data_IF_167050128768
#
_entry.id   IF_167050128768
#
_cell.length_a   1.000
_cell.length_b   1.000
_cell.length_c   1.000
_cell.angle_alpha   90.00
_cell.angle_beta   90.00
_cell.angle_gamma   90.00
#
_symmetry.space_group_name_H-M   'P 1'
#
loop_
_entity.id
_entity.type
_entity.pdbx_description
1 polymer ?
#
# COMPACT_ATOMS: atom_id res chain seq x y z
N UNK A 1 -12.41 -19.49 -2.05
CA UNK A 1 -11.55 -18.62 -2.92
C UNK A 1 -10.13 -17.80 -2.22
N UNK A 2 -10.68 -17.25 -1.20
CA UNK A 2 -9.38 -16.39 -0.43
C UNK A 2 -8.21 -16.90 -0.48
N UNK A 3 -8.26 -18.69 -0.05
CA UNK A 3 -6.62 -19.30 0.35
C UNK A 3 -6.22 -19.56 -1.13
N UNK A 4 -6.75 -19.81 -2.00
CA UNK A 4 -6.15 -20.09 -3.59
C UNK A 4 -5.32 -19.27 -4.36
N UNK A 5 -5.62 -17.72 -3.59
CA UNK A 5 -4.68 -16.38 -4.56
C UNK A 5 -3.25 -16.38 -3.72
N UNK A 6 -3.37 -16.57 -2.30
CA UNK A 6 -2.24 -16.56 -1.61
C UNK A 6 -1.09 -17.81 -2.21
N UNK A 7 -1.96 -18.97 -2.56
CA UNK A 7 -1.20 -20.22 -2.65
C UNK A 7 -0.32 -19.91 -4.22
N UNK A 8 -1.34 -19.57 -5.10
CA UNK A 8 -0.70 -19.03 -6.24
C UNK A 8 0.75 -18.27 -6.55
N UNK A 9 0.54 -17.03 -5.88
CA UNK A 9 1.29 -15.79 -5.52
C UNK A 9 2.70 -16.97 -5.08
N UNK A 10 2.50 -17.75 -4.16
CA UNK A 10 3.61 -18.25 -3.84
C UNK A 10 4.32 -19.47 -4.65
N UNK A 11 3.59 -20.28 -5.31
CA UNK A 11 3.61 -20.90 -6.43
C UNK A 11 4.57 -20.22 -7.26
N UNK A 12 4.06 -19.32 -8.38
CA UNK A 12 4.93 -18.14 -8.92
C UNK A 12 6.28 -17.97 -8.51
N UNK A 13 6.57 -17.26 -7.08
CA UNK A 13 7.27 -16.83 -7.01
C UNK A 13 8.60 -18.23 -6.77
N UNK A 14 7.79 -19.28 -6.27
CA UNK A 14 8.91 -20.53 -6.04
C UNK A 14 9.27 -21.22 -7.07
N UNK A 15 8.89 -21.39 -8.52
CA UNK A 15 8.81 -21.39 -9.43
C UNK A 15 9.58 -21.26 -10.54
N UNK A 16 10.15 -19.43 -10.15
CA UNK A 16 10.85 -18.77 -11.12
C UNK A 16 12.47 -18.87 -10.11
N UNK A 17 12.35 -19.27 -9.00
CA UNK A 17 13.26 -19.04 -8.32
C UNK A 17 14.43 -20.57 -8.38
N UNK A 18 13.47 -21.66 -9.06
CA UNK A 18 13.87 -22.62 -9.70
C UNK A 18 14.73 -22.70 -11.09
N UNK A 19 13.95 -21.55 -12.00
CA UNK A 19 14.72 -21.47 -13.47
C UNK A 19 15.99 -20.47 -13.45
N UNK A 20 16.43 -19.90 -12.13
CA UNK A 20 17.53 -18.62 -11.91
C UNK A 20 18.60 -19.34 -11.55
N UNK A 21 18.15 -20.70 -10.94
CA UNK A 21 19.77 -21.21 -10.59
C UNK A 21 20.85 -21.42 -11.57
N UNK A 22 20.97 -21.11 -12.85
CA UNK A 22 22.10 -21.16 -13.55
C UNK A 22 23.13 -19.89 -13.59
N UNK A 23 22.22 -18.56 -12.84
CA UNK A 23 23.17 -17.13 -12.78
C UNK A 23 24.16 -16.74 -11.33
N UNK A 24 24.91 -16.72 -11.62
CA UNK A 24 26.23 -16.60 -10.42
C UNK A 24 25.75 -15.38 -9.48
N UNK A 25 24.80 -15.33 -9.78
CA UNK A 25 24.51 -13.58 -8.63
C UNK A 25 23.04 -14.48 -8.02
N UNK A 26 23.11 -14.02 -6.56
CA UNK A 26 22.82 -14.57 -5.52
C UNK A 26 21.15 -13.98 -5.67
N UNK A 27 19.91 -14.69 -5.87
CA UNK A 27 18.83 -13.97 -5.48
C UNK A 27 18.38 -13.55 -3.98
N UNK A 28 17.42 -12.03 -3.71
CA UNK A 28 17.61 -11.94 -2.42
C UNK A 28 15.67 -12.02 -2.32
N UNK A 29 15.31 -12.78 -1.05
CA UNK A 29 14.12 -12.96 -1.18
C UNK A 29 13.78 -12.62 0.24
N UNK A 30 13.05 -11.20 0.29
CA UNK A 30 12.58 -10.93 1.42
C UNK A 30 11.09 -11.17 2.02
N UNK A 31 10.92 -11.30 3.74
CA UNK A 31 9.60 -11.81 3.86
C UNK A 31 9.55 -10.74 4.96
N UNK A 32 8.17 -9.81 4.69
CA UNK A 32 8.24 -8.45 5.96
C UNK A 32 7.17 -8.30 6.46
N UNK A 33 7.11 -7.78 7.69
CA UNK A 33 5.86 -6.94 8.80
C UNK A 33 5.76 -5.94 8.71
N UNK A 34 5.21 -5.15 8.42
CA UNK A 34 4.59 -3.63 8.61
C UNK A 34 3.69 -3.80 9.79
N UNK A 35 4.19 -3.03 11.02
CA UNK A 35 3.29 -2.86 11.76
C UNK A 35 2.87 -1.34 11.98
N UNK A 36 1.76 -0.91 11.85
CA UNK A 36 1.57 0.49 11.18
C UNK A 36 0.05 1.37 11.62
N UNK A 37 0.39 2.59 11.69
CA UNK A 37 -1.26 3.72 12.07
C UNK A 37 -1.33 4.39 10.46
N UNK A 38 -2.85 4.09 10.37
CA UNK A 38 -2.71 5.04 8.75
C UNK A 38 -3.62 5.75 9.22
N UNK A 39 -3.86 7.18 8.83
CA UNK A 39 -4.87 8.20 9.19
C UNK A 39 -5.26 8.63 7.51
N UNK A 40 -6.33 8.94 7.24
CA UNK A 40 -6.94 9.27 6.37
C UNK A 40 -8.22 10.59 6.13
N UNK A 41 -7.33 11.43 5.23
CA UNK A 41 -8.63 12.44 5.76
C UNK A 41 -9.03 12.95 4.05
N UNK A 42 -10.20 13.24 4.42
CA UNK A 42 -11.48 13.49 3.09
C UNK A 42 -12.02 14.94 3.43
N UNK A 43 -12.18 15.79 2.74
CA UNK A 43 -12.80 16.95 3.09
C UNK A 43 -12.79 17.04 4.66
N UNK A 44 -14.23 16.65 4.83
CA UNK A 44 -14.71 16.93 6.13
C UNK A 44 -14.68 15.56 7.08
N UNK A 45 -14.26 14.81 6.62
CA UNK A 45 -14.02 13.21 6.92
C UNK A 45 -12.48 12.99 7.58
N UNK A 46 -11.77 12.67 9.03
CA UNK A 46 -10.73 12.03 9.51
C UNK A 46 -11.12 11.02 9.58
N UNK A 47 -10.23 9.87 9.16
CA UNK A 47 -10.38 8.34 9.94
C UNK A 47 -8.80 8.17 10.38
N UNK A 48 -8.51 6.98 11.02
CA UNK A 48 -7.78 6.78 12.10
C UNK A 48 -7.43 5.02 12.25
N UNK A 49 -6.80 4.28 11.58
CA UNK A 49 -6.85 2.74 11.67
C UNK A 49 -5.40 2.74 12.92
N UNK A 50 -5.82 2.22 13.80
CA UNK A 50 -4.84 1.93 14.19
C UNK A 50 -4.18 -0.12 14.59
N UNK A 51 -3.07 -0.12 14.78
CA UNK A 51 -2.70 -0.94 14.28
C UNK A 51 -3.29 -1.90 13.31
N UNK A 52 -2.55 -1.30 12.41
CA UNK A 52 -2.58 -1.72 10.62
C UNK A 52 -1.69 -2.61 10.29
N UNK A 53 -1.82 -4.03 9.91
CA UNK A 53 -0.75 -5.34 9.75
C UNK A 53 -0.83 -4.73 8.26
N UNK A 54 0.78 -5.26 8.09
CA UNK A 54 0.95 -5.91 6.22
C UNK A 54 1.77 -6.57 6.06
N UNK A 55 1.83 -7.93 5.28
CA UNK A 55 2.44 -8.96 5.26
C UNK A 55 2.49 -8.90 3.39
N UNK A 56 4.46 -8.78 3.41
CA UNK A 56 5.00 -8.75 1.95
C UNK A 56 5.79 -9.66 1.84
N UNK A 57 5.80 -9.67 0.29
CA UNK A 57 7.01 -10.58 -0.38
C UNK A 57 7.65 -9.68 -0.81
N UNK A 58 9.12 -10.03 -1.18
CA UNK A 58 9.84 -9.32 -2.14
C UNK A 58 10.72 -10.17 -2.66
N UNK A 59 11.32 -10.16 -3.89
CA UNK A 59 11.73 -10.88 -4.57
C UNK A 59 13.18 -9.86 -5.28
N UNK A 60 13.96 -10.01 -5.26
CA UNK A 60 15.09 -9.28 -6.49
C UNK A 60 15.91 -10.03 -7.07
N UNK A 61 15.83 -10.45 -8.48
CA UNK A 61 16.08 -11.39 -8.92
C UNK A 61 17.22 -10.88 -10.00
N UNK A 62 18.21 -10.72 -9.94
CA UNK A 62 19.74 -10.33 -10.90
C UNK A 62 19.49 -11.20 -12.17
N UNK A 63 19.70 -10.63 -13.17
CA UNK A 63 20.10 -11.42 -14.63
C UNK A 63 21.37 -10.91 -15.39
N UNK A 64 22.08 -9.73 -14.70
CA UNK A 64 23.75 -9.64 -14.37
C UNK A 64 23.85 -8.97 -12.89
N UNK A 65 25.08 -8.60 -13.12
CA UNK A 65 25.84 -7.74 -11.88
C UNK A 65 24.89 -6.69 -11.18
N UNK A 66 24.63 -5.91 -12.85
CA UNK A 66 24.21 -4.61 -12.19
C UNK A 66 22.47 -4.56 -12.45
N UNK A 67 22.13 -5.47 -13.10
CA UNK A 67 20.10 -5.75 -13.54
C UNK A 67 19.78 -6.31 -13.27
N UNK A 68 18.62 -6.33 -12.60
CA UNK A 68 17.88 -7.40 -12.11
C UNK A 68 15.95 -6.87 -12.32
N UNK A 69 15.19 -7.79 -11.54
CA UNK A 69 13.88 -7.65 -11.56
C UNK A 69 13.29 -7.69 -10.27
N UNK A 70 12.75 -7.02 -9.60
CA UNK A 70 11.81 -6.75 -8.60
C UNK A 70 10.43 -7.14 -8.78
N UNK A 71 9.92 -7.92 -7.82
CA UNK A 71 8.58 -8.43 -7.48
C UNK A 71 8.36 -8.40 -6.08
N UNK A 72 7.19 -8.09 -5.86
CA UNK A 72 6.55 -7.51 -5.09
C UNK A 72 5.03 -8.07 -4.79
N UNK A 73 4.77 -8.75 -3.38
CA UNK A 73 3.15 -8.78 -2.98
C UNK A 73 3.28 -8.47 -2.24
N UNK A 74 1.93 -7.95 -1.27
CA UNK A 74 1.49 -7.68 0.14
C UNK A 74 0.33 -7.94 0.25
N UNK A 75 -0.20 -8.16 1.60
CA UNK A 75 -1.69 -8.01 1.82
C UNK A 75 -1.83 -7.34 3.40
N UNK A 76 -2.27 -6.23 3.40
CA UNK A 76 -2.61 -5.45 4.73
C UNK A 76 -4.19 -5.70 5.25
N UNK A 77 -4.12 -5.59 6.28
CA UNK A 77 -5.43 -5.34 7.38
C UNK A 77 -5.31 -4.30 7.99
N UNK A 78 -6.31 -3.82 8.45
CA UNK A 78 -6.31 -2.61 9.78
C UNK A 78 -7.57 -3.19 9.98
N UNK A 79 -8.20 -2.47 11.40
CA UNK A 79 -9.12 -2.03 11.80
C UNK A 79 -9.47 -0.24 12.43
N UNK A 80 -10.62 -0.45 11.94
CA UNK A 80 -11.02 1.10 12.03
C UNK A 80 -11.48 1.53 12.75
N UNK A 81 -10.53 2.38 13.73
CA UNK A 81 -10.80 2.53 15.01
C UNK A 81 -11.76 4.08 15.14
N UNK A 82 -12.08 4.79 14.82
CA UNK A 82 -12.93 6.29 14.82
C UNK A 82 -13.05 6.56 13.58
N UNK A 83 -13.99 7.24 13.26
CA UNK A 83 -13.96 8.33 12.12
C UNK A 83 -14.55 9.68 13.55
N UNK A 84 -13.72 10.64 13.07
CA UNK A 84 -14.13 11.97 13.60
C UNK A 84 -14.75 12.59 12.14
N UNK A 85 -15.73 13.05 12.62
CA UNK A 85 -16.28 14.51 11.67
C UNK A 85 -15.93 15.48 11.49
N UNK A 86 -15.23 15.89 11.46
CA UNK A 86 -14.50 17.48 11.05
C UNK A 86 -15.31 18.44 10.31
N UNK A 87 -17.02 18.67 10.86
CA UNK A 87 -18.08 19.69 10.16
C UNK A 87 -16.94 20.84 10.09
N UNK A 88 -17.04 21.91 9.18
CA UNK A 88 -16.84 23.19 9.02
C UNK A 88 -17.82 23.73 9.58
N UNK A 89 -18.49 24.28 11.33
CA UNK A 89 -19.40 24.64 11.43
C UNK A 89 -19.63 25.87 10.83
N UNK A 90 -19.78 26.50 10.23
CA UNK A 90 -19.71 27.72 9.34
C UNK A 90 -20.24 27.20 8.25
N UNK A 91 -20.76 26.04 7.88
CA UNK A 91 -21.81 25.57 6.91
C UNK A 91 -22.72 24.22 7.01
N UNK A 92 -22.61 23.71 8.18
CA UNK A 92 -23.36 22.74 8.62
C UNK A 92 -24.38 23.37 9.82
N UNK A 93 -25.28 23.82 10.87
CA UNK A 93 -25.72 24.26 11.68
C UNK A 93 -25.05 22.62 12.74
N UNK A 94 -24.53 23.29 13.94
CA UNK A 94 -24.72 22.50 14.80
C UNK A 94 -24.74 20.76 14.97
N UNK A 95 -24.08 19.91 13.68
CA UNK A 95 -24.08 18.31 13.90
C UNK A 95 -23.13 18.29 15.04
N UNK A 96 -23.87 17.12 16.03
CA UNK A 96 -23.21 16.72 16.88
C UNK A 96 -22.30 15.78 16.35
N UNK A 97 -21.33 15.24 17.08
CA UNK A 97 -20.09 14.22 16.84
C UNK A 97 -20.98 12.81 16.65
N UNK A 98 -21.11 12.71 15.21
CA UNK A 98 -21.67 10.63 15.49
C UNK A 98 -20.64 10.24 15.34
N UNK A 99 -20.17 9.55 16.40
CA UNK A 99 -19.58 8.10 16.36
C UNK A 99 -20.23 7.05 15.58
N UNK A 100 -19.28 6.89 14.62
CA UNK A 100 -19.88 5.42 13.59
C UNK A 100 -19.04 4.35 14.44
N UNK A 101 -20.02 3.05 14.41
CA UNK A 101 -19.14 2.04 14.83
C UNK A 101 -17.94 1.45 14.38
N UNK A 102 -17.00 1.47 15.22
CA UNK A 102 -16.09 0.86 14.58
C UNK A 102 -15.61 -0.44 14.70
N UNK A 103 -14.79 -1.07 13.44
CA UNK A 103 -14.57 -2.11 13.50
C UNK A 103 -14.24 -3.15 12.28
N UNK A 104 -14.87 -2.25 10.93
CA UNK A 104 -14.65 -3.20 9.88
C UNK A 104 -13.31 -3.32 9.31
N UNK A 105 -12.77 -4.23 9.10
CA UNK A 105 -10.86 -4.24 8.73
C UNK A 105 -11.28 -3.90 7.10
N UNK A 106 -10.21 -3.26 7.01
CA UNK A 106 -9.79 -3.03 5.72
C UNK A 106 -8.62 -3.52 5.41
N UNK A 107 -9.20 -4.48 3.93
CA UNK A 107 -7.73 -5.41 3.33
C UNK A 107 -7.28 -4.75 1.93
N UNK A 108 -6.07 -4.73 2.39
CA UNK A 108 -5.87 -3.89 0.98
C UNK A 108 -4.36 -5.50 0.46
N UNK A 109 -4.32 -5.33 -1.19
CA UNK A 109 -3.44 -6.45 -1.66
C UNK A 109 -2.70 -5.17 -2.23
N UNK A 110 -1.70 -5.47 -2.62
CA UNK A 110 -0.29 -4.72 -3.81
C UNK A 110 0.28 -5.65 -4.10
N UNK A 111 0.64 -5.12 -5.05
CA UNK A 111 1.46 -6.23 -6.32
C UNK A 111 2.71 -4.91 -7.46
N UNK A 112 3.56 -5.48 -7.70
CA UNK A 112 4.42 -4.68 -8.19
C UNK A 112 5.63 -5.36 -9.11
N UNK A 113 6.07 -4.93 -10.27
CA UNK A 113 6.84 -5.48 -10.95
C UNK A 113 7.83 -4.57 -11.60
N UNK A 114 9.05 -4.52 -11.93
CA UNK A 114 9.61 -3.44 -12.12
C UNK A 114 11.15 -3.76 -12.28
N UNK A 115 12.17 -3.04 -13.45
CA UNK A 115 12.90 -3.43 -13.54
C UNK A 115 14.72 -2.55 -12.51
N UNK A 116 15.66 -2.92 -11.91
CA UNK A 116 16.01 -2.95 -11.27
C UNK A 116 17.72 -2.79 -11.91
N UNK A 117 17.86 -1.49 -11.77
CA UNK A 117 19.80 -1.32 -11.63
C UNK A 117 20.33 -1.01 -10.56
N UNK A 118 21.61 -2.01 -9.75
CA UNK A 118 22.26 -1.81 -9.30
C UNK A 118 23.40 -1.50 -9.08
N UNK A 119 24.12 -0.44 -8.52
CA UNK A 119 25.49 0.02 -8.62
C UNK A 119 26.18 0.25 -7.23
N UNK A 120 27.57 -0.89 -7.65
CA UNK A 120 28.73 -0.83 -6.01
C UNK A 120 29.27 0.43 -6.35
N UNK A 121 29.36 1.13 -5.45
CA UNK A 121 29.90 2.68 -5.00
C UNK A 121 31.06 2.21 -4.40
N UNK A 122 31.25 1.09 -3.85
CA UNK A 122 32.14 0.51 -2.54
C UNK A 122 31.90 -0.76 -2.08
N UNK A 123 32.85 -1.48 -1.70
CA UNK A 123 33.00 -2.65 -0.90
C UNK A 123 31.61 -2.78 0.15
N UNK A 124 31.30 -1.75 0.48
CA UNK A 124 30.75 -1.65 1.54
C UNK A 124 29.35 -1.12 1.21
N UNK A 125 29.01 -0.58 -0.13
CA UNK A 125 28.22 0.32 -0.62
C UNK A 125 27.63 0.29 -1.77
N UNK A 126 26.08 0.23 -1.70
CA UNK A 126 25.38 0.08 -3.52
C UNK A 126 24.04 0.68 -3.83
N UNK A 127 24.49 1.00 -4.24
CA UNK A 127 23.10 1.91 -4.76
C UNK A 127 22.09 1.22 -5.72
N UNK A 128 20.61 1.21 -5.12
CA UNK A 128 19.69 0.20 -6.29
C UNK A 128 19.22 1.26 -6.49
N UNK A 129 18.51 1.35 -7.93
CA UNK A 129 17.15 2.03 -8.17
C UNK A 129 16.16 1.39 -9.11
N UNK A 130 15.55 1.30 -9.30
CA UNK A 130 14.74 0.74 -9.73
C UNK A 130 12.79 1.20 -10.76
N UNK A 131 12.37 0.91 -11.49
CA UNK A 131 11.08 1.56 -12.36
C UNK A 131 9.98 0.17 -12.51
N UNK A 132 8.66 0.43 -12.28
CA UNK A 132 7.82 -0.60 -13.04
C UNK A 132 6.24 -0.07 -12.87
N UNK A 133 5.39 -1.28 -12.67
CA UNK A 133 4.46 -1.13 -12.47
C UNK A 133 3.74 -1.92 -11.27
N UNK A 134 3.29 -1.10 -10.80
CA UNK A 134 2.03 -1.44 -9.41
C UNK A 134 0.94 -1.48 -9.57
N UNK A 135 0.18 -2.77 -8.82
CA UNK A 135 -1.30 -2.68 -8.66
C UNK A 135 -1.58 -2.61 -7.45
N UNK A 136 -2.39 -1.95 -6.93
CA UNK A 136 -3.32 -1.92 -5.42
C UNK A 136 -4.74 -1.91 -5.72
N UNK A 137 -5.33 -3.09 -4.70
CA UNK A 137 -6.68 -3.07 -4.80
C UNK A 137 -7.02 -2.65 -2.79
N UNK A 138 -7.79 -1.88 -2.24
CA UNK A 138 -8.41 -2.07 -1.00
C UNK A 138 -9.78 -1.69 -1.06
N UNK A 139 -10.30 -2.38 0.22
CA UNK A 139 -11.60 -2.50 0.52
C UNK A 139 -12.00 -2.06 2.07
N UNK A 140 -12.86 -1.29 1.98
CA UNK A 140 -13.48 -0.51 3.05
C UNK A 140 -15.02 -0.92 3.56
N UNK A 141 -15.55 -1.04 4.52
CA UNK A 141 -17.16 -1.70 5.28
C UNK A 141 -16.90 -0.46 5.58
N UNK A 142 -18.22 0.08 6.03
CA UNK A 142 -18.45 1.24 7.16
C UNK A 142 -19.82 0.81 7.40
N UNK A 143 -20.40 0.17 8.45
CA UNK A 143 -21.80 -0.36 9.42
C UNK A 143 -22.51 1.13 9.97
N UNK A 144 -23.21 1.04 9.70
CA UNK A 144 -24.75 2.29 10.33
C UNK A 144 -25.38 1.28 11.13
N UNK A 145 -26.25 2.18 11.55
CA UNK A 145 -27.36 1.50 12.70
C UNK A 145 -28.33 0.98 11.43
N UNK A 146 -28.47 1.49 10.45
CA UNK A 146 -29.20 1.00 9.35
C UNK A 146 -28.86 0.15 8.13
N UNK A 147 -27.49 0.58 7.59
CA UNK A 147 -26.87 0.07 6.98
C UNK A 147 -25.44 0.04 6.54
N UNK A 148 -25.31 -1.17 5.55
CA UNK A 148 -23.21 -1.09 5.39
C UNK A 148 -23.05 -0.62 4.17
N UNK A 149 -22.06 0.60 4.12
CA UNK A 149 -21.56 1.49 3.25
C UNK A 149 -20.23 0.27 2.87
N UNK A 150 -20.29 -0.18 1.31
CA UNK A 150 -18.74 -0.79 0.93
C UNK A 150 -18.08 0.17 0.15
N UNK A 151 -17.02 0.39 0.60
CA UNK A 151 -16.11 1.05 -0.82
C UNK A 151 -14.42 0.49 -0.91
N UNK A 152 -14.81 0.41 -2.84
CA UNK A 152 -13.07 -0.12 -2.89
C UNK A 152 -12.66 0.58 -3.79
N UNK A 153 -11.44 0.91 -3.82
CA UNK A 153 -10.22 1.29 -4.75
C UNK A 153 -9.69 0.27 -5.11
N UNK A 154 -9.19 0.69 -6.76
CA UNK A 154 -8.54 -0.53 -7.17
C UNK A 154 -7.61 1.11 -8.35
N UNK A 155 -6.22 0.78 -8.16
CA UNK A 155 -5.49 1.51 -8.68
C UNK A 155 -4.09 0.60 -9.89
N UNK A 156 -4.18 0.97 -10.90
CA UNK A 156 -3.05 0.55 -11.60
C UNK A 156 -1.70 1.77 -11.40
N UNK A 157 -0.16 1.96 -11.28
CA UNK A 157 0.69 3.03 -10.82
C UNK A 157 2.17 2.33 -11.60
N UNK A 158 2.61 3.39 -12.21
CA UNK A 158 3.68 3.59 -12.26
C UNK A 158 4.71 3.83 -10.81
N UNK A 159 5.37 3.01 -10.42
CA UNK A 159 6.40 3.08 -9.10
C UNK A 159 7.89 3.11 -9.85
N UNK A 160 8.67 4.37 -9.19
CA UNK A 160 10.08 4.13 -9.08
C UNK A 160 10.52 4.12 -7.62
N UNK A 161 11.53 3.39 -7.56
CA UNK A 161 12.16 3.66 -6.14
C UNK A 161 13.61 3.47 -5.93
N UNK A 162 14.31 3.64 -5.15
CA UNK A 162 15.92 3.76 -4.73
C UNK A 162 16.15 3.16 -3.33
N UNK A 163 17.41 1.99 -3.23
CA UNK A 163 17.94 1.93 -1.95
C UNK A 163 19.07 2.06 -1.92
N UNK A 164 19.78 2.20 -1.23
CA UNK A 164 21.17 2.04 -0.76
C UNK A 164 21.22 1.12 0.62
N UNK A 165 22.46 0.31 -0.22
CA UNK A 165 22.76 -0.95 1.75
C UNK A 165 24.06 -0.41 1.41
N UNK A 166 24.26 0.03 2.92
CA UNK A 166 25.85 0.09 3.71
C UNK A 166 25.91 -0.90 4.60
N UNK A 167 27.12 -1.80 4.45
CA UNK A 167 27.35 -2.62 5.29
C UNK A 167 28.21 -1.61 6.38
N UNK A 168 27.90 -2.16 7.58
CA UNK A 168 28.88 -1.36 8.87
C UNK A 168 29.65 -2.18 9.50
N UNK A 169 29.97 -3.59 8.86
CA UNK A 169 31.17 -4.51 9.58
C UNK A 169 30.05 -5.22 10.60
N UNK A 170 30.70 -6.32 11.06
CA UNK A 170 30.67 -7.47 11.77
C UNK A 170 28.65 -8.34 11.49
N UNK A 171 28.71 -7.95 9.90
CA UNK A 171 27.30 -8.75 9.45
C UNK A 171 26.29 -7.39 9.69
N UNK A 172 26.60 -6.30 10.21
CA UNK A 172 25.39 -5.47 10.51
C UNK A 172 25.38 -4.44 9.09
N UNK A 173 24.22 -4.15 8.84
CA UNK A 173 23.82 -3.14 7.68
C UNK A 173 22.97 -1.95 8.12
N UNK A 174 22.89 -1.38 7.15
CA UNK A 174 21.92 -0.68 6.62
C UNK A 174 21.20 -0.42 5.61
N UNK A 175 19.55 -0.14 5.49
CA UNK A 175 19.45 0.14 3.94
C UNK A 175 18.45 1.15 4.28
N UNK A 176 18.95 2.15 4.04
CA UNK A 176 17.98 3.61 4.06
C UNK A 176 17.08 3.47 2.68
N UNK A 177 15.66 3.22 1.93
CA UNK A 177 14.56 3.38 0.65
C UNK A 177 13.67 4.66 0.45
N UNK A 178 13.36 4.65 -0.53
CA UNK A 178 12.39 5.72 -0.81
C UNK A 178 11.68 5.21 -2.20
N UNK A 179 10.48 5.38 -2.09
CA UNK A 179 9.51 5.19 -3.29
C UNK A 179 8.89 6.25 -3.27
N UNK A 180 8.23 6.33 -5.05
CA UNK A 180 7.13 7.48 -5.42
C UNK A 180 6.46 6.50 -6.11
N UNK A 181 5.50 6.66 -6.42
CA UNK A 181 4.06 6.35 -7.30
C UNK A 181 2.93 7.16 -7.89
N UNK A 182 2.69 7.11 -8.97
CA UNK A 182 1.73 7.50 -10.10
C UNK A 182 0.84 6.98 -10.58
N UNK A 183 -0.30 7.17 -10.47
CA UNK A 183 -1.65 6.33 -10.59
C UNK A 183 -2.10 6.72 -12.19
N UNK A 184 -2.16 5.73 -13.03
CA UNK A 184 -1.85 5.66 -14.25
C UNK A 184 -3.61 4.88 -14.33
N UNK A 185 -3.96 4.70 -13.67
CA UNK A 185 -5.24 4.61 -13.67
C UNK A 185 -5.96 4.46 -12.34
N UNK A 186 -7.08 4.97 -11.80
CA UNK A 186 -7.36 4.35 -10.79
C UNK A 186 -8.95 4.65 -10.37
N UNK A 187 -9.96 3.80 -9.56
CA UNK A 187 -11.16 3.68 -9.71
C UNK A 187 -11.38 3.62 -8.48
N UNK A 188 -12.61 4.20 -7.91
CA UNK A 188 -13.28 3.95 -6.50
C UNK A 188 -14.77 3.73 -6.55
N UNK A 189 -14.63 2.76 -6.03
CA UNK A 189 -16.45 2.20 -6.12
C UNK A 189 -17.21 2.35 -5.05
N UNK A 190 -18.19 3.31 -4.48
CA UNK A 190 -19.18 3.03 -3.19
C UNK A 190 -20.54 2.24 -3.85
N UNK A 191 -20.44 1.28 -2.80
CA UNK A 191 -21.81 0.45 -3.24
C UNK A 191 -22.62 1.17 -1.57
N UNK A 192 -24.23 2.12 -1.65
CA UNK A 192 -24.42 2.42 -0.19
C UNK A 192 -25.09 1.38 0.15
N UNK A 193 -25.31 0.11 -0.08
CA UNK A 193 -26.48 -0.94 -0.16
C UNK A 193 -27.88 0.28 0.25
N UNK A 194 -28.15 1.14 -0.05
CA UNK A 194 -29.12 1.57 0.22
C UNK A 194 -30.22 1.50 -1.06
N UNK A 195 -31.25 0.76 -1.24
CA UNK A 195 -32.28 0.57 -2.03
C UNK A 195 -32.62 1.61 -3.15
N UNK A 196 -32.99 3.19 -2.18
CA UNK A 196 -32.84 4.64 -2.91
C UNK A 196 -31.59 5.09 -4.18
N UNK A 197 -30.41 4.60 -4.18
CA UNK A 197 -29.51 5.03 -4.93
C UNK A 197 -29.82 3.69 -6.03
N UNK A 198 -30.04 4.06 -7.12
CA UNK A 198 -30.18 3.16 -8.27
C UNK A 198 -29.34 2.57 -9.07
N UNK A 199 -28.01 3.01 -8.52
CA UNK A 199 -26.76 2.63 -9.31
C UNK A 199 -25.23 2.79 -8.57
N UNK A 200 -24.46 1.93 -8.08
CA UNK A 200 -23.24 2.24 -7.72
C UNK A 200 -22.04 3.40 -8.43
N UNK A 201 -21.51 3.84 -7.09
CA UNK A 201 -20.96 4.92 -7.48
C UNK A 201 -19.47 4.63 -8.15
N UNK A 202 -19.35 4.57 -9.39
CA UNK A 202 -17.91 4.82 -9.89
C UNK A 202 -17.24 5.45 -10.41
N UNK A 203 -16.23 6.31 -9.95
CA UNK A 203 -15.20 7.05 -10.35
C UNK A 203 -13.70 7.43 -10.47
N UNK A 204 -13.28 8.44 -11.63
CA UNK A 204 -11.78 7.69 -11.35
C UNK A 204 -11.01 8.88 -10.35
N UNK A 205 -10.58 8.40 -9.43
CA UNK A 205 -9.78 9.59 -8.84
C UNK A 205 -7.99 9.01 -8.69
N UNK A 206 -7.53 9.34 -10.08
CA UNK A 206 -5.45 9.83 -10.27
C UNK A 206 -5.16 9.97 -8.69
N UNK A 207 -4.30 9.29 -8.54
CA UNK A 207 -2.92 10.09 -7.26
C UNK A 207 -2.27 9.77 -7.70
N UNK A 208 -0.93 10.63 -6.44
CA UNK A 208 0.33 10.09 -5.99
C UNK A 208 0.93 9.46 -4.74
N UNK A 209 1.74 9.23 -4.75
CA UNK A 209 1.95 9.06 -3.35
C UNK A 209 3.88 8.55 -3.29
N UNK A 210 4.39 8.93 -1.73
CA UNK A 210 5.64 8.73 -1.88
C UNK A 210 6.11 7.86 -0.62
N UNK A 211 7.10 7.08 -0.16
CA UNK A 211 7.51 6.43 1.16
C UNK A 211 8.75 6.26 0.92
N UNK A 212 9.21 6.43 2.67
CA UNK A 212 10.39 6.69 2.96
C UNK A 212 10.52 5.43 4.15
N UNK A 213 12.39 5.09 4.02
CA UNK A 213 12.08 4.11 5.59
C UNK A 213 13.51 4.22 5.85
N UNK A 214 14.41 3.22 6.96
CA UNK A 214 15.28 3.16 6.78
C UNK A 214 15.35 1.50 7.96
N UNK A 215 15.66 0.56 7.21
CA UNK A 215 16.24 -0.67 8.14
C UNK A 215 17.69 -0.78 8.28
N UNK A 216 17.99 -1.27 9.87
CA UNK A 216 18.93 -1.68 9.93
C UNK A 216 19.16 -3.44 10.36
N UNK A 217 19.92 -4.05 9.88
CA UNK A 217 19.76 -5.38 9.94
C UNK A 217 20.80 -5.46 10.00
N UNK A 218 20.96 -7.27 10.41
CA UNK A 218 22.41 -7.79 10.70
C UNK A 218 21.96 -9.58 10.21
N UNK A 219 22.90 -10.13 9.31
CA UNK A 219 23.29 -11.31 8.93
C UNK A 219 23.59 -12.02 9.53
N UNK A 220 22.90 -13.30 9.46
CA UNK A 220 22.61 -14.48 10.66
C UNK A 220 22.79 -15.48 10.35
N UNK A 221 24.45 -15.45 9.33
CA UNK A 221 25.01 -16.64 8.90
C UNK A 221 25.39 -15.86 7.27
N UNK A 222 25.39 -16.99 6.30
CA UNK A 222 25.98 -16.43 4.79
C UNK A 222 24.61 -16.24 4.47
N UNK A 223 23.54 -17.10 4.39
CA UNK A 223 22.05 -16.79 3.40
C UNK A 223 21.49 -16.14 3.78
N UNK A 224 21.17 -15.89 5.29
CA UNK A 224 20.12 -15.62 5.99
C UNK A 224 20.68 -13.79 6.77
N UNK A 225 19.48 -13.05 6.39
CA UNK A 225 19.29 -11.61 7.71
C UNK A 225 18.32 -11.41 8.24
N UNK A 226 18.38 -10.49 9.59
CA UNK A 226 17.17 -10.15 10.03
C UNK A 226 17.33 -8.46 9.96
N UNK A 227 15.76 -7.88 9.30
CA UNK A 227 16.04 -6.27 9.56
C UNK A 227 14.84 -5.54 10.16
N UNK A 228 14.89 -4.64 10.73
CA UNK A 228 13.55 -3.86 11.06
C UNK A 228 14.29 -2.28 11.24
N UNK A 229 13.35 -1.32 10.57
CA UNK A 229 13.47 -0.03 10.73
C UNK A 229 11.92 0.65 10.63
N UNK A 230 12.37 1.98 10.91
CA UNK A 230 10.60 3.13 10.67
C UNK A 230 10.89 3.09 9.41
N UNK A 231 9.45 3.39 8.68
CA UNK A 231 9.14 3.45 7.60
C UNK A 231 7.99 5.07 7.55
N UNK A 232 7.66 5.95 6.41
CA UNK A 232 6.80 6.98 6.36
C UNK A 232 5.81 6.56 4.89
N UNK A 233 4.82 6.35 4.69
CA UNK A 233 3.97 6.25 3.32
C UNK A 233 3.14 7.52 3.23
N UNK A 234 2.54 8.08 1.78
CA UNK A 234 1.52 9.25 2.11
C UNK A 234 1.23 9.09 0.23
N UNK A 235 0.23 9.00 0.57
CA UNK A 235 -0.86 8.57 -0.53
C UNK A 235 -1.55 9.93 -1.10
N UNK A 236 -2.01 10.54 -2.20
CA UNK A 236 -2.84 11.28 -2.15
C UNK A 236 -3.63 11.31 -3.36
N UNK A 237 -4.91 11.37 -3.40
CA UNK A 237 -5.65 10.78 -4.34
C UNK A 237 -6.50 12.52 -4.84
N UNK A 238 -6.64 12.69 -5.81
CA UNK A 238 -7.06 13.82 -6.39
C UNK A 238 -9.04 13.63 -6.53
N UNK A 239 -9.65 14.57 -6.12
CA UNK A 239 -11.14 15.10 -6.30
C UNK A 239 -11.34 14.64 -7.57
N UNK A 240 -12.68 13.79 -7.44
CA UNK A 240 -13.19 13.31 -8.92
C UNK A 240 -14.23 14.40 -9.68
N UNK A 241 -14.04 14.50 -10.46
CA UNK A 241 -15.25 15.02 -11.93
C UNK A 241 -16.64 15.21 -10.81
N UNK A 242 -17.57 16.04 -10.85
CA UNK A 242 -19.45 16.21 -10.78
C UNK A 242 -19.06 15.18 -11.82
N UNK A 243 -20.93 14.28 -10.70
CA UNK A 243 -21.39 13.36 -11.20
C UNK A 243 -22.54 13.62 -10.40
N UNK A 244 -23.90 13.05 -11.37
CA UNK A 244 -24.64 12.86 -10.96
C UNK A 244 -25.29 11.44 -10.34
N UNK A 245 -26.26 11.25 -9.06
CA UNK A 245 -26.76 10.11 -8.37
C UNK A 245 -28.31 10.48 -8.35
N UNK A 246 -28.78 9.48 -9.36
CA UNK A 246 -30.39 9.19 -9.41
C UNK A 246 -30.97 9.01 -7.84
N UNK A 247 -31.43 9.42 -6.96
CA UNK A 247 -32.63 9.18 -5.88
C UNK A 247 -33.71 8.80 -5.69
N UNK A 248 -34.10 8.60 -5.19
CA UNK A 248 -35.96 8.49 -4.76
C UNK A 248 -36.65 9.73 -5.10
N UNK A 249 -35.70 11.11 -4.18
CA UNK A 249 -36.00 11.94 -4.18
C UNK A 249 -35.95 13.22 -5.46
N UNK A 250 -35.08 12.96 -6.47
CA UNK A 250 -34.87 13.01 -7.42
C UNK A 250 -32.81 13.06 -7.62
N UNK A 251 -32.49 13.44 -8.65
CA UNK A 251 -31.04 14.13 -9.07
C UNK A 251 -29.78 14.65 -8.25
N UNK A 252 -29.10 14.29 -7.33
CA UNK A 252 -28.02 14.86 -6.62
C UNK A 252 -26.57 14.71 -7.26
N UNK A 253 -26.35 15.66 -7.43
CA UNK A 253 -24.84 16.16 -7.70
C UNK A 253 -23.95 16.20 -6.52
N UNK A 254 -22.59 15.10 -6.83
CA UNK A 254 -21.86 14.55 -5.83
C UNK A 254 -20.64 14.76 -6.46
N UNK A 255 -19.14 14.91 -5.37
CA UNK A 255 -18.13 14.55 -5.73
C UNK A 255 -17.67 13.85 -4.93
N UNK A 256 -16.69 13.01 -5.07
CA UNK A 256 -15.48 12.42 -4.34
C UNK A 256 -14.64 12.98 -4.17
N UNK A 257 -14.35 13.45 -2.64
CA UNK A 257 -13.26 14.78 -2.36
C UNK A 257 -11.99 13.92 -2.33
N UNK A 258 -11.12 14.94 -2.46
CA UNK A 258 -9.50 14.65 -2.62
C UNK A 258 -9.23 14.01 -0.98
N UNK A 259 -8.41 12.60 -0.95
CA UNK A 259 -8.50 11.99 -0.64
C UNK A 259 -6.96 12.10 0.29
N UNK A 260 -6.16 12.33 1.29
CA UNK A 260 -4.65 11.83 1.85
C UNK A 260 -5.07 10.79 2.91
N UNK A 261 -3.61 10.21 2.64
CA UNK A 261 -3.34 9.10 3.22
C UNK A 261 -2.15 8.89 3.85
N UNK A 262 -1.95 8.67 5.21
CA UNK A 262 -0.72 8.69 5.66
C UNK A 262 -0.68 7.44 6.35
N UNK A 263 0.65 6.68 6.36
CA UNK A 263 0.60 5.89 7.10
C UNK A 263 2.39 5.71 7.62
N UNK A 264 2.58 5.44 9.12
CA UNK A 264 3.42 5.44 9.81
C UNK A 264 3.87 4.14 10.36
N UNK A 265 5.24 3.73 10.60
CA UNK A 265 4.78 2.62 11.16
C UNK A 265 6.35 1.85 10.95
N UNK A 266 6.57 0.82 11.63
CA UNK A 266 8.01 -0.07 11.66
C UNK A 266 7.41 -1.33 10.60
N UNK A 267 8.41 -1.78 10.20
CA UNK A 267 8.80 -3.09 9.50
C UNK A 267 9.56 -3.71 9.86
N UNK A 268 9.08 -5.49 9.95
CA UNK A 268 10.38 -6.11 10.34
C UNK A 268 10.19 -7.60 9.25
N UNK A 269 11.86 -7.54 8.78
CA UNK A 269 11.92 -8.51 7.84
C UNK A 269 12.99 -9.89 8.21
N UNK A 270 13.18 -10.70 7.35
CA UNK A 270 13.89 -11.72 7.36
C UNK A 270 14.04 -11.54 5.66
N UNK A 271 15.40 -11.38 5.36
CA UNK A 271 16.16 -11.84 3.97
C UNK A 271 16.62 -12.98 3.76
N UNK A 272 16.78 -13.86 2.96
CA UNK A 272 17.29 -15.01 2.43
C UNK A 272 18.24 -14.76 1.21
#
# INVERSE_FOLDING_TARGET
MKKTVFTYAMIALTGTAAAAQELQTANEFTVHTDLSSISSTRAFLKEKHKAAKHIGVRADIPFDANQGIRLEAGFGRSKKNIINLETDENKLGKTKNVKLPTGVPENRIDLYTGYTYTQTLSDSLNFRVGAGLGFESSKDSIKTTKHTLHSSRQSWSAKVHADLLSQLGNGWYINPWSEVKFDLKSRYKLNTGVTSLKKDINQKTNGWGFGLGANIGKKLGESASIEAGPFYKQRTYKESGEFSVTTTSGDVSLTIPKTSIREYGLRVGIKF
#
